data_IF_615131130431
#
_entry.id   IF_615131130431
#
_cell.length_a   1.000
_cell.length_b   1.000
_cell.length_c   1.000
_cell.angle_alpha   90.00
_cell.angle_beta   90.00
_cell.angle_gamma   90.00
#
_symmetry.space_group_name_H-M   'P 1'
#
loop_
_entity.id
_entity.type
_entity.pdbx_description
1 polymer ?
#
# COMPACT_ATOMS: atom_id res chain seq x y z
N UNK A 1 -0.15 -65.10 18.33
CA UNK A 1 0.74 -63.54 19.12
C UNK A 1 0.40 -62.92 18.74
N UNK A 2 -0.22 -62.01 19.66
CA UNK A 2 -1.08 -60.64 19.77
C UNK A 2 0.27 -59.91 19.70
N UNK A 3 0.51 -58.83 18.63
CA UNK A 3 2.00 -58.05 18.32
C UNK A 3 1.31 -56.47 19.19
N UNK A 4 2.25 -56.90 20.56
CA UNK A 4 2.08 -55.62 21.68
C UNK A 4 2.24 -53.90 21.00
N UNK A 5 1.29 -54.11 21.08
CA UNK A 5 0.93 -52.22 20.57
C UNK A 5 1.65 -51.62 21.61
N UNK A 6 2.68 -51.13 21.50
CA UNK A 6 3.84 -50.36 22.23
C UNK A 6 2.63 -49.11 22.81
N UNK A 7 2.10 -49.09 24.52
CA UNK A 7 1.35 -48.05 24.97
C UNK A 7 2.18 -46.74 25.06
N UNK A 8 2.20 -46.03 24.25
CA UNK A 8 2.85 -44.99 24.21
C UNK A 8 2.67 -44.55 25.68
N UNK A 9 3.93 -43.64 26.54
CA UNK A 9 3.99 -43.52 28.29
C UNK A 9 2.66 -42.20 28.45
N UNK A 10 2.13 -41.79 29.51
CA UNK A 10 1.04 -40.84 29.64
C UNK A 10 2.11 -39.66 29.54
N UNK A 11 3.36 -39.45 29.65
CA UNK A 11 4.26 -38.44 30.08
C UNK A 11 4.85 -38.53 28.51
N UNK A 12 4.99 -39.44 27.74
CA UNK A 12 5.38 -38.99 25.90
C UNK A 12 4.29 -38.55 25.41
N UNK A 13 2.98 -38.59 26.39
CA UNK A 13 1.90 -38.71 24.79
C UNK A 13 1.66 -36.80 25.69
N UNK A 14 1.75 -36.30 26.95
CA UNK A 14 1.72 -34.86 27.14
C UNK A 14 2.91 -34.02 26.74
N UNK A 15 3.67 -35.08 26.44
CA UNK A 15 5.13 -33.98 25.57
C UNK A 15 4.68 -33.76 24.28
N UNK A 16 4.01 -35.08 23.81
CA UNK A 16 3.63 -34.91 22.41
C UNK A 16 2.84 -34.10 22.05
N UNK A 17 1.48 -33.90 22.78
CA UNK A 17 0.13 -33.28 23.22
C UNK A 17 0.67 -31.69 23.17
N UNK A 18 1.73 -31.21 24.09
CA UNK A 18 2.59 -29.72 24.19
C UNK A 18 3.19 -29.30 22.68
N UNK A 19 4.05 -30.51 22.49
CA UNK A 19 4.62 -30.00 21.30
C UNK A 19 3.50 -29.53 19.85
N UNK A 20 2.74 -30.49 20.10
CA UNK A 20 1.55 -30.03 18.96
C UNK A 20 0.95 -28.52 19.02
N UNK A 21 0.26 -28.23 20.39
CA UNK A 21 -0.03 -26.93 20.67
C UNK A 21 0.76 -25.99 20.70
N UNK A 22 1.97 -26.47 20.86
CA UNK A 22 3.25 -24.97 20.79
C UNK A 22 3.41 -25.04 19.06
N UNK A 23 3.48 -26.00 17.94
CA UNK A 23 3.47 -25.58 16.77
C UNK A 23 2.44 -25.07 16.26
N UNK A 24 1.06 -25.48 16.79
CA UNK A 24 -0.07 -24.64 16.39
C UNK A 24 -0.17 -23.14 16.50
N UNK A 25 0.60 -22.65 18.08
CA UNK A 25 0.27 -21.15 18.27
C UNK A 25 1.69 -20.64 17.45
N UNK A 26 2.26 -21.38 17.28
CA UNK A 26 3.79 -20.46 16.11
C UNK A 26 3.17 -20.45 15.02
N UNK A 27 2.87 -21.56 14.32
CA UNK A 27 1.80 -21.04 13.13
C UNK A 27 0.92 -20.16 12.60
N UNK A 28 0.21 -19.81 14.09
CA UNK A 28 -0.65 -18.93 13.83
C UNK A 28 -0.54 -17.52 14.03
N UNK A 29 0.75 -17.42 15.35
CA UNK A 29 1.32 -15.91 15.16
C UNK A 29 2.29 -15.71 13.60
N UNK A 30 2.85 -16.96 13.32
CA UNK A 30 3.48 -16.34 11.81
C UNK A 30 2.45 -15.95 11.05
N UNK A 31 1.12 -16.53 10.85
CA UNK A 31 -0.20 -16.26 9.87
C UNK A 31 -0.74 -14.09 10.26
N UNK A 32 -0.75 -14.70 11.96
CA UNK A 32 -0.70 -13.10 12.16
C UNK A 32 0.57 -11.93 11.72
N UNK A 33 1.72 -12.44 11.73
CA UNK A 33 2.69 -11.70 11.53
C UNK A 33 2.95 -11.14 9.60
N UNK A 34 2.09 -12.45 8.94
CA UNK A 34 1.90 -12.54 7.60
C UNK A 34 0.38 -11.22 7.41
N UNK A 35 -0.35 -11.54 7.51
CA UNK A 35 -1.18 -10.46 7.60
C UNK A 35 -1.16 -8.90 7.87
N UNK A 36 -0.21 -8.73 9.07
CA UNK A 36 0.13 -7.16 9.90
C UNK A 36 1.18 -6.57 8.63
N UNK A 37 1.99 -7.54 7.58
CA UNK A 37 3.00 -7.00 6.87
C UNK A 37 2.37 -6.69 5.72
N UNK A 38 1.08 -7.78 5.37
CA UNK A 38 -0.23 -7.16 4.00
C UNK A 38 -0.65 -5.67 4.45
N UNK A 39 -1.12 -5.95 5.64
CA UNK A 39 -1.94 -4.44 5.70
C UNK A 39 -0.86 -3.10 5.76
N UNK A 40 0.25 -3.57 6.18
CA UNK A 40 1.56 -2.26 6.25
C UNK A 40 1.96 -1.60 5.12
N UNK A 41 1.99 -3.08 3.96
CA UNK A 41 2.49 -3.22 2.35
C UNK A 41 1.19 -1.84 1.41
N UNK A 42 -0.17 -2.71 1.56
CA UNK A 42 -1.45 -1.94 1.23
C UNK A 42 -1.58 -0.64 1.92
N UNK A 43 -1.33 -0.42 3.29
CA UNK A 43 -1.34 1.40 3.06
C UNK A 43 -0.19 1.78 2.96
N UNK A 44 0.67 1.32 2.59
CA UNK A 44 2.32 1.85 2.28
C UNK A 44 1.72 2.47 0.54
N UNK A 45 1.28 1.40 -0.76
CA UNK A 45 0.99 1.68 -1.81
C UNK A 45 -0.22 2.93 -1.77
N UNK A 46 -0.99 2.56 -0.66
CA UNK A 46 -2.32 3.36 -1.22
C UNK A 46 -1.65 4.84 -0.85
N UNK A 47 -1.14 5.10 0.19
CA UNK A 47 -0.66 6.46 0.86
C UNK A 47 0.67 7.23 -0.30
N UNK A 48 1.15 6.13 -1.39
CA UNK A 48 2.00 6.76 -2.20
C UNK A 48 1.10 7.11 -3.21
N UNK A 49 0.00 6.26 -3.64
CA UNK A 49 -0.44 6.58 -4.51
C UNK A 49 -1.76 8.43 -4.31
N UNK A 50 -2.39 8.16 -3.28
CA UNK A 50 -2.75 9.34 -2.50
C UNK A 50 -1.71 10.46 -2.88
N UNK A 51 -0.75 10.37 -2.48
CA UNK A 51 0.09 11.20 -2.37
C UNK A 51 0.35 11.83 -4.05
N UNK A 52 0.86 10.64 -4.35
CA UNK A 52 0.65 11.34 -5.93
C UNK A 52 -0.22 11.97 -6.88
N UNK A 53 -1.47 11.41 -6.79
CA UNK A 53 -2.54 12.02 -7.34
C UNK A 53 -2.95 13.35 -6.52
N UNK A 54 -3.12 13.37 -5.13
CA UNK A 54 -3.62 14.64 -4.45
C UNK A 54 -2.49 15.64 -4.69
N UNK A 55 -1.39 15.91 -4.97
CA UNK A 55 -0.27 16.84 -5.04
C UNK A 55 0.91 16.61 -5.82
N UNK A 56 0.71 15.68 -6.89
CA UNK A 56 1.81 15.91 -8.51
C UNK A 56 0.75 15.41 -9.20
N UNK A 57 -0.26 15.34 -9.43
CA UNK A 57 -1.00 14.95 -11.08
C UNK A 57 -1.32 15.94 -11.33
N UNK A 58 -0.96 16.66 -12.72
CA UNK A 58 -1.24 18.51 -12.82
C UNK A 58 -2.77 17.59 -13.64
N UNK A 59 -3.79 18.00 -13.72
CA UNK A 59 -5.35 17.35 -14.17
C UNK A 59 -5.24 18.20 -15.65
N UNK A 60 -5.64 17.54 -16.81
CA UNK A 60 -5.42 17.27 -18.28
C UNK A 60 -5.88 18.87 -18.40
N UNK A 61 -7.74 19.04 -17.63
CA UNK A 61 -8.65 20.05 -18.03
C UNK A 61 -7.90 21.55 -17.36
N UNK A 62 -6.57 21.82 -16.53
CA UNK A 62 -6.03 22.65 -16.59
C UNK A 62 -5.54 23.43 -17.50
N UNK A 63 -6.25 24.65 -17.82
CA UNK A 63 -6.12 25.50 -19.01
C UNK A 63 -4.78 26.05 -19.17
N UNK A 64 -4.12 25.90 -19.44
CA UNK A 64 -2.73 25.78 -19.60
C UNK A 64 -1.96 24.79 -20.74
N UNK A 65 -2.61 23.82 -21.75
CA UNK A 65 -2.11 23.41 -22.71
C UNK A 65 -1.95 24.27 -24.18
N UNK A 66 -2.67 25.39 -24.30
CA UNK A 66 -2.64 26.05 -24.83
C UNK A 66 -1.23 27.22 -25.29
N UNK A 67 -0.94 27.35 -24.35
CA UNK A 67 0.84 27.94 -23.29
C UNK A 67 1.88 27.10 -23.71
N UNK A 68 1.54 25.72 -22.81
CA UNK A 68 2.86 24.93 -22.61
C UNK A 68 3.62 24.53 -23.72
N UNK A 69 2.52 24.40 -25.31
CA UNK A 69 3.61 24.01 -26.86
C UNK A 69 4.44 25.27 -27.02
N UNK A 70 4.26 25.89 -26.76
CA UNK A 70 5.09 27.25 -27.41
C UNK A 70 6.42 27.46 -26.68
N UNK A 71 7.01 26.95 -25.81
CA UNK A 71 8.13 27.75 -24.99
C UNK A 71 9.07 26.37 -24.94
N UNK A 72 9.09 24.89 -25.58
CA UNK A 72 10.08 24.07 -25.47
C UNK A 72 10.55 24.02 -26.55
N UNK A 73 10.19 25.10 -27.86
CA UNK A 73 11.05 24.87 -29.14
C UNK A 73 12.12 26.23 -29.68
N UNK A 74 12.54 26.96 -28.30
CA UNK A 74 13.40 27.75 -28.91
C UNK A 74 14.85 28.00 -27.34
N UNK A 75 15.67 26.50 -27.57
CA UNK A 75 16.93 26.67 -27.38
C UNK A 75 17.60 25.09 -27.93
N UNK A 76 18.24 25.18 -28.70
CA UNK A 76 19.59 24.56 -29.25
C UNK A 76 19.75 24.42 -30.81
N UNK A 77 20.36 25.32 -31.36
CA UNK A 77 20.93 24.13 -32.88
C UNK A 77 21.65 23.06 -32.81
N UNK A 78 21.52 22.25 -33.58
CA UNK A 78 22.45 21.71 -34.44
C UNK A 78 21.79 20.59 -35.26
N UNK A 79 21.69 21.10 -36.58
CA UNK A 79 21.78 19.72 -37.74
C UNK A 79 22.44 18.42 -37.66
N UNK A 80 21.22 17.37 -37.49
CA UNK A 80 21.58 16.49 -38.44
C UNK A 80 20.88 15.24 -38.44
N UNK A 81 20.43 14.17 -39.73
CA UNK A 81 19.64 14.39 -40.21
C UNK A 81 19.36 12.46 -39.42
N UNK A 82 18.28 11.61 -40.03
CA UNK A 82 18.01 10.26 -39.55
C UNK A 82 16.84 9.61 -38.57
N UNK A 83 16.26 9.60 -39.60
CA UNK A 83 14.82 8.86 -38.91
C UNK A 83 15.33 7.25 -38.43
N UNK A 84 15.18 6.48 -37.07
CA UNK A 84 13.98 5.47 -37.59
C UNK A 84 13.22 5.61 -36.88
N UNK A 85 11.53 5.53 -36.70
CA UNK A 85 10.66 5.42 -36.16
C UNK A 85 10.87 4.27 -34.91
N UNK A 86 10.51 4.75 -34.17
CA UNK A 86 10.60 4.79 -32.96
C UNK A 86 9.90 5.50 -31.70
N UNK A 87 8.91 5.89 -32.50
CA UNK A 87 8.07 7.00 -31.17
C UNK A 87 7.35 5.85 -30.18
N UNK A 88 8.22 5.27 -29.10
CA UNK A 88 7.44 4.89 -28.20
C UNK A 88 6.38 5.70 -27.62
N UNK A 89 5.68 5.98 -28.27
CA UNK A 89 4.22 7.45 -27.79
C UNK A 89 3.74 6.34 -26.50
N UNK A 90 4.88 5.85 -25.08
CA UNK A 90 4.58 6.32 -24.10
C UNK A 90 3.91 7.26 -23.60
N UNK A 91 3.95 8.30 -24.13
CA UNK A 91 2.69 9.14 -23.43
C UNK A 91 1.67 9.46 -23.82
N UNK A 92 1.08 8.25 -24.62
CA UNK A 92 -0.30 8.48 -25.43
C UNK A 92 -1.06 7.38 -24.75
N UNK A 93 -0.92 7.00 -23.53
CA UNK A 93 -1.64 5.49 -23.34
C UNK A 93 -2.21 6.34 -21.43
N UNK A 94 -1.96 7.44 -21.11
CA UNK A 94 -2.43 7.96 -19.57
C UNK A 94 -3.45 8.36 -20.35
N UNK A 95 -4.91 8.13 -20.26
CA UNK A 95 -6.27 8.85 -20.26
C UNK A 95 -5.96 9.87 -19.26
N UNK A 96 -5.84 11.55 -19.39
CA UNK A 96 -5.66 12.23 -18.81
C UNK A 96 -6.62 12.07 -17.52
N UNK A 97 -6.11 12.22 -16.17
CA UNK A 97 -6.92 12.55 -15.12
C UNK A 97 -7.19 13.53 -15.31
N UNK A 98 -8.71 13.84 -15.39
CA UNK A 98 -9.48 15.23 -15.06
C UNK A 98 -9.60 15.63 -13.84
N UNK A 99 -9.67 16.95 -13.74
CA UNK A 99 -9.79 17.57 -12.26
C UNK A 99 -10.79 16.75 -11.23
N UNK A 100 -12.59 16.27 -12.25
CA UNK A 100 -13.48 16.06 -11.53
C UNK A 100 -12.72 14.18 -11.33
N UNK A 101 -12.46 13.58 -11.64
CA UNK A 101 -11.49 12.04 -11.27
C UNK A 101 -10.73 12.54 -9.66
N UNK A 102 -10.02 13.30 -9.91
CA UNK A 102 -9.29 13.88 -8.56
C UNK A 102 -10.38 13.93 -7.84
N UNK A 103 -11.22 15.06 -7.88
CA UNK A 103 -12.33 15.27 -6.63
C UNK A 103 -12.64 14.08 -6.13
N UNK A 104 -13.20 13.42 -7.09
CA UNK A 104 -13.94 11.91 -6.69
C UNK A 104 -13.16 11.11 -6.32
N UNK A 105 -11.93 10.74 -6.67
CA UNK A 105 -10.74 10.07 -5.57
C UNK A 105 -10.92 10.62 -4.21
N UNK A 106 -10.73 11.99 -4.11
CA UNK A 106 -10.26 12.58 -2.73
C UNK A 106 -11.49 12.15 -1.67
N UNK A 107 -13.12 12.05 -2.79
CA UNK A 107 -13.98 12.29 -1.49
C UNK A 107 -14.45 10.98 -1.19
N UNK A 108 -14.09 9.54 -2.09
CA UNK A 108 -14.21 8.57 -2.21
C UNK A 108 -13.05 8.15 -0.68
N UNK A 109 -11.72 8.40 -1.12
CA UNK A 109 -10.83 8.51 0.28
C UNK A 109 -10.96 8.45 1.55
N UNK A 110 -11.83 10.16 1.46
CA UNK A 110 -12.10 10.43 2.67
C UNK A 110 -13.21 9.31 3.38
N UNK A 111 -14.59 8.90 2.60
CA UNK A 111 -15.39 8.17 2.69
C UNK A 111 -14.94 6.50 3.36
N UNK A 112 -14.06 6.18 2.68
CA UNK A 112 -13.29 5.14 2.63
C UNK A 112 -12.24 5.35 4.05
N UNK A 113 -12.00 6.05 3.86
CA UNK A 113 -10.71 6.20 4.99
C UNK A 113 -10.69 6.99 6.27
N UNK A 114 -12.09 6.25 7.23
CA UNK A 114 -12.98 7.03 8.09
C UNK A 114 -12.36 6.34 8.81
N UNK A 115 -12.83 7.44 10.46
CA UNK A 115 -12.62 6.98 11.81
C UNK A 115 -12.55 5.36 12.24
N UNK A 116 -13.73 4.79 11.56
CA UNK A 116 -13.52 3.46 11.81
C UNK A 116 -12.42 2.68 11.48
N UNK A 117 -12.39 2.96 10.25
CA UNK A 117 -10.75 1.94 9.50
C UNK A 117 -9.82 2.36 10.19
N UNK A 118 -9.63 3.52 9.92
CA UNK A 118 -7.87 3.78 11.62
C UNK A 118 -8.55 3.38 12.91
N UNK A 119 -9.60 3.42 13.54
CA UNK A 119 -9.46 2.80 14.73
C UNK A 119 -9.19 1.60 14.49
N UNK A 120 -9.77 0.61 13.79
CA UNK A 120 -9.10 -0.63 13.28
C UNK A 120 -8.06 -0.79 12.77
N UNK A 121 -7.11 -0.44 12.53
CA UNK A 121 -5.48 -0.39 12.26
C UNK A 121 -4.90 -0.25 13.07
N UNK A 122 -5.26 1.23 14.27
CA UNK A 122 -4.56 1.21 15.20
C UNK A 122 -4.49 -0.18 16.64
N UNK A 123 -5.84 -0.56 16.66
CA UNK A 123 -6.19 -1.55 17.79
C UNK A 123 -5.59 -2.83 17.16
N UNK A 124 -5.63 -3.08 15.89
CA UNK A 124 -4.60 -4.11 15.07
C UNK A 124 -3.38 -4.51 15.39
N UNK A 125 -2.70 -3.10 15.06
CA UNK A 125 -1.07 -2.93 15.71
C UNK A 125 -1.06 -3.32 16.77
N UNK A 126 -2.08 -2.93 17.90
CA UNK A 126 -1.69 -2.83 19.46
C UNK A 126 -1.32 -4.38 20.15
N UNK A 127 -2.59 -4.68 18.99
CA UNK A 127 -2.63 -6.19 19.70
C UNK A 127 -1.76 -7.00 19.49
N UNK A 128 -1.20 -7.07 18.04
CA UNK A 128 -0.47 -7.92 17.08
C UNK A 128 1.08 -7.26 16.65
N UNK A 129 1.41 -6.13 16.30
CA UNK A 129 2.59 -5.83 15.78
C UNK A 129 3.88 -5.43 16.87
N UNK A 130 3.22 -5.22 17.75
CA UNK A 130 4.27 -5.42 19.31
C UNK A 130 5.48 -6.11 19.12
N UNK A 131 5.21 -7.63 18.59
CA UNK A 131 6.31 -8.40 18.32
C UNK A 131 7.50 -8.09 17.61
N UNK A 132 7.34 -7.27 16.56
CA UNK A 132 7.49 -7.26 14.91
C UNK A 132 8.34 -5.94 14.73
N UNK A 133 7.81 -5.16 14.95
CA UNK A 133 8.47 -3.87 14.79
C UNK A 133 8.49 -2.46 15.97
N UNK A 134 9.48 -2.19 16.53
CA UNK A 134 9.59 -1.11 17.17
C UNK A 134 9.37 0.17 16.34
N UNK A 135 9.14 0.15 15.61
CA UNK A 135 8.39 1.23 14.66
C UNK A 135 6.67 1.28 14.71
N UNK A 136 6.02 1.98 15.10
CA UNK A 136 4.55 2.14 14.71
C UNK A 136 4.43 2.58 13.36
N UNK A 137 4.69 1.68 12.48
CA UNK A 137 4.58 1.71 10.93
C UNK A 137 3.33 1.93 10.16
N UNK A 138 1.76 1.12 10.79
CA UNK A 138 1.15 1.34 10.70
C UNK A 138 0.00 2.52 11.10
N UNK A 139 0.75 3.31 12.46
CA UNK A 139 0.27 4.81 13.21
C UNK A 139 0.81 5.98 12.06
N UNK A 140 2.08 5.44 11.21
CA UNK A 140 2.77 6.87 10.94
C UNK A 140 1.92 6.84 9.75
N UNK A 141 2.10 5.86 8.94
CA UNK A 141 0.62 6.02 7.80
C UNK A 141 -0.41 6.22 7.98
N UNK A 142 -1.22 5.97 9.12
CA UNK A 142 -2.51 6.09 9.12
C UNK A 142 -2.61 7.76 9.70
N UNK A 143 -1.53 8.33 9.99
CA UNK A 143 -1.44 9.73 10.58
C UNK A 143 -0.73 10.87 9.15
N UNK A 144 -0.17 9.57 7.75
CA UNK A 144 0.05 10.42 7.25
C UNK A 144 -0.58 10.40 5.78
N UNK A 145 -1.44 9.40 5.28
CA UNK A 145 -3.25 9.39 5.24
C UNK A 145 -3.73 10.45 5.51
N UNK A 146 -4.26 10.63 6.64
CA UNK A 146 -5.43 11.41 7.31
C UNK A 146 -4.58 13.07 7.14
N UNK A 147 -3.17 12.99 7.06
CA UNK A 147 -2.12 14.35 6.66
C UNK A 147 -2.88 14.71 5.19
N UNK A 148 -3.14 13.93 4.15
CA UNK A 148 -2.95 14.53 2.51
C UNK A 148 -4.56 14.51 2.65
N UNK A 149 -5.19 13.77 3.16
CA UNK A 149 -6.45 14.13 3.29
C UNK A 149 -7.39 15.29 3.47
N UNK A 150 -6.40 16.05 4.65
CA UNK A 150 -6.72 17.35 4.99
C UNK A 150 -6.13 18.10 4.35
N UNK A 151 -5.39 18.09 4.00
CA UNK A 151 -4.20 19.40 3.42
C UNK A 151 -4.80 19.15 1.38
N UNK A 152 -5.50 18.57 1.07
CA UNK A 152 -6.42 18.89 -0.14
C UNK A 152 -7.58 19.19 -0.03
N UNK A 153 -8.36 19.68 1.06
CA UNK A 153 -9.11 20.00 1.31
C UNK A 153 -9.60 22.09 1.36
N UNK A 154 -7.86 22.53 1.07
CA UNK A 154 -8.11 23.57 1.01
C UNK A 154 -7.73 24.61 -0.24
#
# INVERSE_FOLDING_TARGET
MPVGVEKISTAQKYVLARRRLVKLINNRAKLLSLCSFIIETCLFILWRHLEYYLLHCTPTDSQDSLFASRTLFKSRRLQDSFTPETNLDFRSGLTGVSQHDIDQLQADAISAFGESLQKKLLDIEGLYSKVRSRYSFIQALVRRIRGLLRISRN
#
